data_IF_540948090559
#
_entry.id   IF_540948090559
#
_cell.length_a   1.000
_cell.length_b   1.000
_cell.length_c   1.000
_cell.angle_alpha   90.00
_cell.angle_beta   90.00
_cell.angle_gamma   90.00
#
_symmetry.space_group_name_H-M   'P 1'
#
loop_
_entity.id
_entity.type
_entity.pdbx_description
1 polymer ?
#
# COMPACT_ATOMS: atom_id res chain seq x y z
N UNK A 1 -19.55 34.67 6.22
CA UNK A 1 -18.26 34.69 6.47
C UNK A 1 -17.35 35.58 6.10
N UNK A 2 -17.80 36.28 4.91
CA UNK A 2 -17.10 37.92 4.40
C UNK A 2 -16.17 38.59 5.69
N UNK A 3 -14.52 38.76 5.88
CA UNK A 3 -13.86 39.71 6.65
C UNK A 3 -13.77 38.95 8.25
N UNK A 4 -14.07 37.71 8.16
CA UNK A 4 -13.84 37.04 9.18
C UNK A 4 -12.45 36.38 9.21
N UNK A 5 -11.66 36.70 9.89
CA UNK A 5 -10.30 36.37 10.15
C UNK A 5 -9.83 34.64 10.46
N UNK A 6 -9.18 34.29 9.67
CA UNK A 6 -8.81 32.89 9.93
C UNK A 6 -7.47 32.72 11.04
N UNK A 7 -8.21 32.48 12.33
CA UNK A 7 -7.33 31.77 13.46
C UNK A 7 -5.88 30.75 13.83
N UNK A 8 -6.71 29.95 13.12
CA UNK A 8 -5.54 28.79 13.30
C UNK A 8 -6.12 27.79 11.83
N UNK A 9 -4.93 27.29 11.35
CA UNK A 9 -5.41 25.74 10.70
C UNK A 9 -4.59 24.56 10.94
N UNK A 10 -5.13 23.48 11.19
CA UNK A 10 -4.66 22.25 12.00
C UNK A 10 -5.37 21.22 10.93
N UNK A 11 -4.69 19.70 11.34
CA UNK A 11 -5.06 18.68 10.31
C UNK A 11 -5.47 18.03 11.36
N UNK A 12 -7.04 16.86 11.24
CA UNK A 12 -7.34 16.47 12.21
C UNK A 12 -6.68 14.86 11.79
N UNK A 13 -6.07 14.51 13.50
CA UNK A 13 -5.36 13.57 13.13
C UNK A 13 -4.08 13.51 12.12
N UNK A 14 -4.30 11.94 11.31
CA UNK A 14 -3.13 11.79 9.99
C UNK A 14 -4.34 11.82 8.90
N UNK A 15 -5.29 12.19 9.73
CA UNK A 15 -6.84 12.09 8.17
C UNK A 15 -6.58 13.00 7.38
N UNK A 16 -7.20 13.25 6.07
CA UNK A 16 -6.98 13.97 5.25
C UNK A 16 -8.12 14.99 5.15
N UNK A 17 -8.31 15.54 6.31
CA UNK A 17 -8.87 16.46 6.72
C UNK A 17 -8.49 17.76 7.70
N UNK A 18 -8.55 18.68 7.04
CA UNK A 18 -7.97 20.34 7.23
C UNK A 18 -9.42 20.72 8.04
N UNK A 19 -8.92 21.49 9.24
CA UNK A 19 -10.21 22.06 10.03
C UNK A 19 -9.10 23.74 10.32
N UNK A 20 -10.08 24.59 9.70
CA UNK A 20 -9.78 26.11 9.85
C UNK A 20 -10.45 26.42 10.71
N UNK A 21 -10.10 27.44 11.44
CA UNK A 21 -10.51 27.60 12.81
C UNK A 21 -10.80 29.56 12.11
N UNK A 22 -11.87 29.91 12.22
CA UNK A 22 -12.51 31.20 12.11
C UNK A 22 -12.99 31.80 13.32
N UNK A 23 -13.10 33.51 13.17
CA UNK A 23 -13.68 33.47 14.46
C UNK A 23 -15.07 33.38 15.03
N UNK A 24 -15.73 32.59 14.38
CA UNK A 24 -17.07 32.11 14.80
C UNK A 24 -17.37 30.89 14.20
N UNK A 25 -16.44 30.19 13.38
CA UNK A 25 -17.23 29.09 12.29
C UNK A 25 -15.45 28.30 12.48
N UNK A 26 -15.72 26.75 12.44
CA UNK A 26 -14.80 26.17 11.56
C UNK A 26 -15.46 25.79 10.26
N UNK A 27 -14.83 25.57 9.41
CA UNK A 27 -14.15 25.40 7.71
C UNK A 27 -13.90 24.49 7.82
N UNK A 28 -14.22 22.93 7.42
CA UNK A 28 -13.60 21.70 7.72
C UNK A 28 -13.75 21.00 6.26
N UNK A 29 -12.44 20.59 5.81
CA UNK A 29 -11.86 20.23 4.20
C UNK A 29 -11.98 19.05 4.72
N UNK A 30 -12.83 17.58 3.50
CA UNK A 30 -12.41 16.69 3.69
C UNK A 30 -11.46 16.48 2.23
N UNK A 31 -11.28 16.07 2.81
CA UNK A 31 -9.90 15.74 0.92
C UNK A 31 -9.63 14.51 0.23
N UNK A 32 -11.33 13.74 0.74
CA UNK A 32 -10.76 12.24 0.24
C UNK A 32 -11.30 12.33 -1.20
N UNK A 33 -11.75 10.91 -1.95
CA UNK A 33 -12.45 11.26 -3.43
C UNK A 33 -13.50 11.84 -3.12
N UNK A 34 -14.50 11.37 -2.57
CA UNK A 34 -15.90 12.07 -2.55
C UNK A 34 -15.48 13.24 -1.25
N UNK A 35 -14.79 13.83 -1.33
CA UNK A 35 -14.51 14.74 -0.39
C UNK A 35 -15.93 16.04 -0.13
N UNK A 36 -15.84 16.96 0.81
CA UNK A 36 -16.68 17.67 1.19
C UNK A 36 -16.20 19.16 1.91
N UNK A 37 -16.81 20.13 2.08
CA UNK A 37 -16.69 21.58 2.63
C UNK A 37 -17.59 21.82 3.35
N UNK A 38 -17.52 22.10 4.73
CA UNK A 38 -18.10 21.70 5.39
C UNK A 38 -18.29 22.95 6.84
N UNK A 39 -18.87 23.95 6.14
CA UNK A 39 -19.57 25.25 7.60
C UNK A 39 -19.76 24.92 8.65
N UNK A 40 -19.12 25.07 9.98
CA UNK A 40 -19.76 24.49 11.62
C UNK A 40 -20.12 25.87 11.81
N UNK A 41 -20.51 26.08 13.45
CA UNK A 41 -20.38 27.08 14.43
C UNK A 41 -19.19 27.08 15.47
N UNK A 42 -18.93 27.13 16.42
CA UNK A 42 -17.85 26.97 17.26
C UNK A 42 -18.22 26.08 18.18
N UNK A 43 -19.41 25.05 18.07
CA UNK A 43 -20.32 24.09 18.77
C UNK A 43 -20.06 22.89 17.50
N UNK A 44 -19.75 22.90 16.48
CA UNK A 44 -19.69 21.86 15.51
C UNK A 44 -20.98 21.86 14.96
N UNK A 45 -22.16 22.43 15.29
CA UNK A 45 -23.33 22.44 14.77
C UNK A 45 -23.25 22.79 13.10
N UNK A 46 -23.97 21.85 11.71
CA UNK A 46 -23.65 22.18 10.68
C UNK A 46 -24.71 23.57 10.22
N UNK A 47 -24.04 24.23 9.62
CA UNK A 47 -24.74 25.76 8.92
C UNK A 47 -24.52 25.19 7.35
N UNK A 48 -23.71 24.75 7.11
CA UNK A 48 -23.96 24.70 5.56
C UNK A 48 -23.23 23.34 5.45
N UNK A 49 -23.10 22.53 4.20
CA UNK A 49 -22.17 21.73 4.05
C UNK A 49 -22.42 21.55 2.33
N UNK A 50 -21.02 21.60 1.63
CA UNK A 50 -20.94 21.50 -0.17
C UNK A 50 -21.94 20.30 -0.66
N UNK A 51 -21.84 19.30 0.35
CA UNK A 51 -22.53 17.80 -0.19
C UNK A 51 -23.37 17.69 1.03
N UNK A 52 -24.78 17.32 0.77
CA UNK A 52 -25.33 16.31 2.03
C UNK A 52 -25.04 15.11 1.82
N UNK A 53 -24.84 14.35 2.84
CA UNK A 53 -24.68 12.94 3.19
C UNK A 53 -24.36 12.27 4.20
N UNK A 54 -25.16 10.98 3.98
CA UNK A 54 -25.76 10.51 5.31
C UNK A 54 -24.98 9.10 5.10
N UNK A 55 -24.69 8.14 6.50
CA UNK A 55 -24.06 6.88 6.39
C UNK A 55 -24.72 6.64 7.88
N UNK A 56 -24.39 4.99 8.09
CA UNK A 56 -24.63 5.08 9.15
C UNK A 56 -24.32 5.24 10.53
N UNK A 57 -22.61 5.81 10.69
CA UNK A 57 -22.57 6.46 11.68
C UNK A 57 -22.17 8.15 11.47
N UNK A 58 -23.10 8.54 10.22
CA UNK A 58 -22.81 9.87 10.49
C UNK A 58 -23.69 10.41 9.72
N UNK A 59 -24.41 12.16 9.57
CA UNK A 59 -25.33 12.92 8.91
C UNK A 59 -24.80 14.09 8.95
N UNK A 60 -24.49 14.55 7.49
CA UNK A 60 -23.80 15.82 7.45
C UNK A 60 -25.43 16.82 6.18
N UNK A 61 -25.88 17.35 7.01
CA UNK A 61 -26.83 18.07 7.15
C UNK A 61 -27.05 19.14 7.68
N UNK A 62 -27.71 20.59 6.85
CA UNK A 62 -27.80 21.76 8.20
C UNK A 62 -28.53 21.66 9.43
N UNK A 63 -27.91 21.93 10.83
CA UNK A 63 -28.59 21.88 11.88
C UNK A 63 -28.07 20.54 12.46
N UNK A 64 -27.77 19.90 11.90
CA UNK A 64 -26.89 18.12 12.97
C UNK A 64 -25.21 19.31 13.33
N UNK A 65 -25.10 18.09 14.64
CA UNK A 65 -23.77 18.20 14.70
C UNK A 65 -22.80 17.11 14.21
N UNK A 66 -21.80 17.96 13.45
CA UNK A 66 -20.89 17.19 12.56
C UNK A 66 -19.90 16.57 13.24
N UNK A 67 -19.45 15.33 12.64
CA UNK A 67 -18.98 14.18 13.54
C UNK A 67 -17.74 13.44 12.40
N UNK A 68 -16.24 13.76 12.83
CA UNK A 68 -15.21 13.34 11.91
C UNK A 68 -15.82 11.69 11.62
N UNK A 69 -14.94 11.48 10.67
CA UNK A 69 -15.02 10.41 10.27
C UNK A 69 -14.29 9.23 11.38
N UNK A 70 -14.96 8.10 11.79
CA UNK A 70 -14.17 6.97 12.35
C UNK A 70 -13.22 6.49 11.78
N UNK A 71 -11.74 6.54 12.39
CA UNK A 71 -10.79 5.71 11.64
C UNK A 71 -10.36 4.61 12.87
N UNK A 72 -10.68 3.67 12.08
CA UNK A 72 -10.28 2.22 12.80
C UNK A 72 -8.44 2.06 12.44
N UNK A 73 -7.94 3.15 11.65
CA UNK A 73 -6.14 3.08 11.75
C UNK A 73 -5.79 4.16 12.77
N UNK A 74 -4.74 3.72 13.24
CA UNK A 74 -4.04 3.82 14.10
C UNK A 74 -3.31 5.62 13.63
N UNK A 75 -2.88 6.11 14.49
CA UNK A 75 -2.36 7.24 13.65
C UNK A 75 -0.73 7.60 13.78
N UNK A 76 0.20 7.60 12.98
CA UNK A 76 1.18 6.91 12.89
C UNK A 76 2.58 7.88 13.87
N UNK A 77 1.66 9.12 13.73
CA UNK A 77 2.82 10.21 15.00
C UNK A 77 2.17 9.92 16.54
N UNK A 78 1.54 9.23 16.93
CA UNK A 78 0.80 9.02 18.33
C UNK A 78 0.81 7.47 18.56
N UNK A 79 1.17 6.81 17.85
CA UNK A 79 1.05 5.09 18.20
C UNK A 79 2.30 4.71 18.41
N UNK A 80 2.10 3.90 19.83
CA UNK A 80 2.88 2.89 20.54
C UNK A 80 3.37 1.58 19.37
N UNK A 81 4.45 0.84 19.83
CA UNK A 81 4.89 0.16 19.12
C UNK A 81 3.99 -1.78 19.35
N UNK A 82 3.89 -1.51 20.72
CA UNK A 82 2.63 -2.68 20.42
C UNK A 82 1.55 -2.59 20.18
N UNK A 83 0.83 -1.21 20.39
CA UNK A 83 -0.34 -1.54 19.20
C UNK A 83 0.12 -1.49 17.51
N UNK A 84 0.85 -0.86 17.67
CA UNK A 84 1.44 -1.10 16.10
C UNK A 84 1.70 -2.66 15.93
N UNK A 85 2.54 -3.76 16.89
CA UNK A 85 2.30 -4.52 16.76
C UNK A 85 1.61 -5.83 16.31
N UNK A 86 0.14 -5.40 17.67
CA UNK A 86 -0.72 -6.20 17.99
C UNK A 86 -1.72 -5.99 16.38
N UNK A 87 -1.87 -4.41 15.65
CA UNK A 87 -2.51 -4.04 14.60
C UNK A 87 -2.34 -4.95 13.46
N UNK A 88 -0.78 -5.16 13.37
CA UNK A 88 -0.01 -5.85 11.72
C UNK A 88 -0.40 -7.22 12.49
N UNK A 89 -0.54 -7.70 13.59
CA UNK A 89 -0.25 -9.16 13.45
C UNK A 89 -1.71 -9.90 13.33
N UNK A 90 -2.68 -9.03 13.61
CA UNK A 90 -4.27 -9.23 13.46
C UNK A 90 -4.42 -9.05 11.81
N UNK A 91 -3.67 -8.75 10.96
CA UNK A 91 -4.09 -8.51 9.56
C UNK A 91 -3.50 -9.81 9.22
N UNK A 92 -4.25 -10.38 8.28
CA UNK A 92 -4.11 -11.62 7.18
C UNK A 92 -3.54 -11.12 5.80
N UNK A 93 -3.25 -10.29 5.51
CA UNK A 93 -2.63 -10.14 4.24
C UNK A 93 -1.45 -10.37 4.28
N UNK A 94 -1.12 -11.41 2.76
CA UNK A 94 -0.09 -12.07 2.26
C UNK A 94 1.10 -10.96 2.27
N UNK A 95 0.89 -9.73 2.49
CA UNK A 95 2.18 -8.63 2.00
C UNK A 95 2.54 -7.87 3.21
N UNK A 96 3.47 -7.81 4.02
CA UNK A 96 3.78 -6.85 4.82
C UNK A 96 3.89 -5.54 4.39
N UNK A 97 3.93 -4.72 3.38
CA UNK A 97 3.80 -3.39 2.78
C UNK A 97 2.10 -3.25 3.38
N UNK A 98 1.23 -4.30 2.26
CA UNK A 98 -0.25 -4.11 2.80
C UNK A 98 -0.83 -4.47 4.15
N UNK A 99 -0.11 -4.91 4.81
CA UNK A 99 -0.70 -4.88 6.33
C UNK A 99 -0.37 -3.53 7.14
N UNK A 100 0.85 -3.01 6.61
CA UNK A 100 1.59 -1.45 7.36
C UNK A 100 0.20 -0.86 6.77
N UNK A 101 0.21 -0.62 5.45
CA UNK A 101 -1.32 -0.03 5.01
C UNK A 101 -2.12 0.25 5.40
N UNK A 102 -2.93 -1.08 5.73
CA UNK A 102 -4.12 -1.25 6.91
C UNK A 102 -4.16 -0.91 8.05
N UNK A 103 -2.92 -1.13 8.84
CA UNK A 103 -2.73 -0.32 10.30
C UNK A 103 -2.79 0.98 10.38
N UNK A 104 -2.52 1.61 9.59
CA UNK A 104 -2.18 3.23 9.14
C UNK A 104 -2.95 4.11 8.24
N UNK A 105 -3.09 5.26 8.66
CA UNK A 105 -3.49 6.83 7.90
C UNK A 105 -1.87 7.01 7.49
N UNK A 106 -1.46 6.21 6.33
CA UNK A 106 -0.09 6.41 5.84
C UNK A 106 -0.52 6.05 4.31
N UNK A 107 0.29 7.21 3.40
CA UNK A 107 0.12 7.01 1.91
C UNK A 107 1.32 5.76 1.12
N UNK A 108 0.64 4.23 0.28
CA UNK A 108 1.64 3.63 0.29
C UNK A 108 2.79 3.70 0.12
N UNK A 109 2.96 4.62 -0.54
CA UNK A 109 4.43 5.49 -1.83
C UNK A 109 5.24 5.09 -0.26
N UNK A 110 5.17 5.74 0.90
CA UNK A 110 5.96 6.13 2.27
C UNK A 110 6.26 4.91 2.97
N UNK A 111 5.10 3.98 2.55
CA UNK A 111 5.36 2.76 3.43
C UNK A 111 6.55 1.65 2.11
N UNK A 112 6.19 1.75 1.20
CA UNK A 112 7.63 1.50 0.03
C UNK A 112 8.70 1.73 0.31
N UNK A 113 8.95 3.23 0.44
CA UNK A 113 10.37 3.80 0.55
C UNK A 113 10.99 3.25 1.68
N UNK A 114 10.09 3.01 3.19
CA UNK A 114 10.51 2.52 4.40
C UNK A 114 11.13 1.06 4.03
N UNK A 115 10.45 -0.13 3.22
CA UNK A 115 10.79 -1.32 3.11
C UNK A 115 11.74 -0.89 2.37
N UNK A 116 12.35 -0.62 0.91
CA UNK A 116 13.52 -0.23 0.25
C UNK A 116 14.47 0.35 1.28
N UNK A 117 14.43 1.27 1.95
CA UNK A 117 15.14 1.98 2.89
C UNK A 117 15.83 0.88 3.83
N UNK A 118 15.13 -0.23 4.31
CA UNK A 118 15.66 -1.36 5.68
C UNK A 118 16.09 -2.45 4.54
N UNK A 119 15.87 -2.40 3.42
CA UNK A 119 16.23 -3.78 2.32
C UNK A 119 15.18 -4.75 3.27
N UNK A 120 14.10 -4.14 3.17
CA UNK A 120 13.03 -5.92 3.87
C UNK A 120 12.40 -5.98 2.71
N UNK A 121 11.93 -7.62 2.51
CA UNK A 121 10.87 -8.50 1.25
C UNK A 121 9.75 -7.46 1.82
N UNK A 122 8.89 -7.99 0.98
CA UNK A 122 7.48 -7.49 1.15
C UNK A 122 7.16 -9.21 1.57
N UNK A 123 6.99 -9.48 2.62
CA UNK A 123 6.47 -11.23 2.76
C UNK A 123 5.17 -11.03 4.05
N UNK A 124 4.39 -12.36 4.14
CA UNK A 124 3.67 -11.84 4.98
C UNK A 124 4.22 -11.28 6.29
N UNK A 125 4.79 -12.30 7.21
CA UNK A 125 5.55 -11.95 8.09
C UNK A 125 7.25 -11.38 8.19
N UNK A 126 7.09 -10.16 9.03
CA UNK A 126 8.09 -9.56 9.48
C UNK A 126 8.23 -10.48 11.38
N UNK A 127 9.85 -10.34 11.54
CA UNK A 127 10.66 -10.84 12.57
C UNK A 127 9.84 -9.16 13.69
N UNK A 128 9.92 -9.63 14.48
CA UNK A 128 9.99 -8.33 15.84
C UNK A 128 10.83 -7.69 15.82
N UNK A 129 11.69 -7.47 15.69
CA UNK A 129 13.59 -6.73 15.20
C UNK A 129 13.29 -5.95 13.99
N UNK A 130 12.41 -6.21 12.99
CA UNK A 130 12.18 -5.82 11.59
C UNK A 130 11.23 -5.23 11.55
N UNK A 131 9.42 -5.49 12.07
CA UNK A 131 9.20 -4.36 12.60
C UNK A 131 9.10 -3.29 13.52
N UNK A 132 9.94 -3.45 14.66
CA UNK A 132 10.62 -2.46 15.34
C UNK A 132 10.89 -1.32 14.28
N UNK A 133 12.32 -1.91 13.40
CA UNK A 133 12.78 -0.89 12.33
C UNK A 133 11.67 0.20 11.65
N UNK A 134 11.06 -0.62 11.31
CA UNK A 134 9.43 -0.20 9.94
C UNK A 134 8.61 0.67 11.26
N UNK A 135 8.63 0.50 12.30
CA UNK A 135 8.06 1.52 13.42
C UNK A 135 8.83 2.63 13.67
N UNK A 136 10.01 2.38 14.14
CA UNK A 136 10.84 3.68 14.20
C UNK A 136 11.16 4.27 12.91
N UNK A 137 10.97 3.61 11.53
CA UNK A 137 11.44 5.18 10.53
C UNK A 137 9.60 5.77 10.38
N UNK A 138 8.74 4.79 10.40
CA UNK A 138 7.32 5.86 10.37
C UNK A 138 6.81 7.14 11.34
N UNK A 139 7.90 6.50 12.36
CA UNK A 139 7.69 7.68 14.01
C UNK A 139 8.64 8.90 13.76
N UNK A 140 9.80 8.23 13.19
CA UNK A 140 11.01 9.50 12.42
C UNK A 140 10.15 10.08 11.23
N UNK A 141 9.94 9.82 10.45
CA UNK A 141 9.24 10.36 9.02
C UNK A 141 7.61 11.42 9.69
N UNK A 142 6.95 10.82 10.61
CA UNK A 142 6.09 12.07 11.16
C UNK A 142 6.80 12.57 12.28
N UNK A 143 7.77 12.83 12.30
CA UNK A 143 8.60 13.68 13.61
C UNK A 143 9.28 14.47 12.91
N UNK A 144 9.86 14.47 11.97
CA UNK A 144 10.77 15.24 10.89
C UNK A 144 10.18 16.74 11.29
N UNK A 145 10.52 17.68 11.88
CA UNK A 145 10.78 19.04 11.49
C UNK A 145 11.54 19.76 10.53
N UNK A 146 11.62 19.07 9.81
CA UNK A 146 12.80 19.17 8.35
C UNK A 146 11.73 20.23 7.81
N UNK A 147 12.29 20.94 6.77
CA UNK A 147 11.82 22.27 5.55
C UNK A 147 11.40 20.76 4.59
N UNK A 148 10.24 20.59 4.56
CA UNK A 148 9.89 20.51 2.99
C UNK A 148 10.24 20.46 1.75
N UNK A 149 11.70 19.44 1.25
CA UNK A 149 12.11 19.89 -0.07
C UNK A 149 10.90 18.71 -1.16
N UNK A 150 10.27 19.38 -1.74
CA UNK A 150 9.37 18.68 -2.44
C UNK A 150 9.92 18.64 -4.06
N UNK A 151 9.10 17.39 -4.61
CA UNK A 151 9.94 16.91 -5.88
C UNK A 151 9.04 16.18 -6.70
N UNK A 152 8.76 16.23 -8.12
CA UNK A 152 8.13 15.68 -8.99
C UNK A 152 8.50 14.40 -9.17
N UNK A 153 8.05 13.10 -8.84
CA UNK A 153 8.72 11.53 -8.97
C UNK A 153 7.61 11.02 -10.00
N UNK A 154 8.07 10.45 -11.06
CA UNK A 154 7.74 9.73 -12.28
C UNK A 154 7.74 8.14 -11.72
N UNK A 155 6.63 7.37 -11.91
CA UNK A 155 6.81 6.02 -11.34
C UNK A 155 5.25 5.08 -12.61
N UNK A 156 6.36 4.70 -13.53
CA UNK A 156 5.39 4.48 -14.38
C UNK A 156 5.06 5.42 -15.39
N UNK A 157 3.69 5.37 -15.93
CA UNK A 157 3.04 6.29 -16.44
C UNK A 157 2.47 7.94 -15.87
N UNK A 158 2.53 7.42 -14.32
CA UNK A 158 1.89 8.37 -13.43
C UNK A 158 3.44 9.40 -12.76
N UNK A 159 2.52 10.22 -12.38
CA UNK A 159 3.55 11.53 -11.78
C UNK A 159 2.95 11.49 -10.48
N UNK A 160 3.72 12.08 -9.24
CA UNK A 160 3.22 12.12 -8.21
C UNK A 160 4.19 13.65 -7.25
N UNK A 161 3.35 14.36 -6.73
CA UNK A 161 3.82 15.40 -5.77
C UNK A 161 4.25 15.01 -4.84
N UNK A 162 5.33 14.83 -3.77
CA UNK A 162 5.81 14.88 -3.08
C UNK A 162 6.35 15.58 -2.32
N UNK A 163 6.49 15.78 -0.57
CA UNK A 163 6.87 16.43 0.31
C UNK A 163 8.79 16.38 0.66
N UNK A 164 9.06 15.72 0.29
CA UNK A 164 10.31 15.07 0.15
C UNK A 164 10.65 13.91 -0.74
N UNK A 165 11.84 14.16 -1.12
CA UNK A 165 12.71 12.66 -2.25
C UNK A 165 12.59 11.51 -2.01
N UNK A 166 12.31 10.40 -2.25
CA UNK A 166 12.38 9.24 -1.96
C UNK A 166 13.24 8.37 -2.94
N UNK A 167 14.25 7.72 -1.47
CA UNK A 167 15.81 7.00 -1.89
C UNK A 167 15.24 5.68 -3.23
N UNK A 168 13.88 5.44 -2.98
CA UNK A 168 13.49 4.29 -3.86
C UNK A 168 13.36 5.04 -5.78
N UNK A 169 13.12 6.12 -5.93
CA UNK A 169 13.55 6.94 -6.83
C UNK A 169 14.44 7.37 -7.63
N UNK A 170 15.10 7.34 -8.99
CA UNK A 170 16.16 7.53 -8.81
C UNK A 170 16.18 9.14 -9.65
N UNK A 171 15.15 9.39 -10.45
CA UNK A 171 14.93 10.19 -11.56
C UNK A 171 13.61 11.20 -10.58
N UNK A 172 13.57 12.42 -10.19
CA UNK A 172 13.09 13.64 -9.16
C UNK A 172 13.07 14.37 -9.99
N UNK A 173 12.27 15.39 -9.98
CA UNK A 173 12.28 16.96 -10.66
C UNK A 173 12.00 17.46 -9.42
N UNK A 174 13.15 18.21 -9.17
CA UNK A 174 12.94 19.62 -8.05
C UNK A 174 11.61 20.64 -8.29
N UNK A 175 10.78 20.56 -7.43
CA UNK A 175 9.79 21.87 -7.45
C UNK A 175 9.92 22.57 -6.65
N UNK A 176 9.74 23.93 -6.63
CA UNK A 176 9.43 25.17 -5.96
C UNK A 176 9.10 24.99 -4.71
N UNK A 177 7.72 24.47 -4.61
CA UNK A 177 6.79 23.87 -3.82
C UNK A 177 5.58 23.10 -4.24
N UNK A 178 4.93 22.83 -3.31
CA UNK A 178 3.93 21.84 -3.20
C UNK A 178 2.61 22.39 -4.44
N UNK A 179 2.71 23.69 -3.65
CA UNK A 179 1.44 24.68 -4.17
C UNK A 179 1.69 25.17 -5.68
N UNK A 180 2.79 25.50 -6.27
CA UNK A 180 3.04 25.84 -7.31
C UNK A 180 3.38 24.51 -8.73
N UNK A 181 3.67 23.54 -7.64
CA UNK A 181 3.23 22.22 -8.45
C UNK A 181 1.91 21.53 -9.04
N UNK A 182 0.73 21.98 -7.65
CA UNK A 182 -0.82 22.04 -7.97
C UNK A 182 -1.04 22.84 -8.90
N UNK A 183 -1.16 24.43 -8.45
CA UNK A 183 -1.38 25.63 -9.87
C UNK A 183 -0.68 24.64 -11.27
N UNK A 184 0.49 24.64 -11.60
CA UNK A 184 0.97 23.91 -13.01
C UNK A 184 0.06 22.73 -14.02
N UNK A 185 -0.44 21.66 -12.46
CA UNK A 185 -1.03 20.94 -12.66
C UNK A 185 -2.34 21.10 -13.35
N UNK A 186 -3.36 21.79 -12.29
CA UNK A 186 -4.76 21.87 -12.38
C UNK A 186 -5.11 23.40 -13.51
N UNK A 187 -4.16 23.97 -13.28
CA UNK A 187 -3.93 25.52 -14.45
C UNK A 187 -4.47 24.86 -15.67
N UNK A 188 -4.16 23.85 -16.25
CA UNK A 188 -4.49 23.06 -17.64
C UNK A 188 -5.16 22.61 -18.26
N UNK A 189 -5.94 22.21 -16.72
CA UNK A 189 -7.27 21.67 -16.87
C UNK A 189 -8.43 22.55 -16.35
N UNK A 190 -8.13 23.92 -15.70
CA UNK A 190 -9.22 24.65 -15.72
C UNK A 190 -9.29 25.93 -16.98
N UNK A 191 -8.28 25.88 -18.10
CA UNK A 191 -8.32 26.68 -18.36
C UNK A 191 -8.30 26.41 -20.11
N UNK A 192 -8.66 24.63 -20.05
CA UNK A 192 -8.98 24.67 -21.30
C UNK A 192 -10.51 24.39 -21.70
N UNK A 193 -11.23 25.39 -20.44
CA UNK A 193 -12.47 25.44 -20.56
C UNK A 193 -13.55 26.22 -21.80
N UNK A 194 -12.97 25.95 -22.89
CA UNK A 194 -13.92 26.25 -24.12
C UNK A 194 -14.17 25.06 -25.05
N UNK A 195 -14.76 24.21 -24.71
CA UNK A 195 -15.93 23.74 -25.40
C UNK A 195 -16.70 22.23 -24.46
N UNK A 196 -18.29 21.89 -24.67
CA UNK A 196 -18.82 21.62 -23.68
C UNK A 196 -19.02 20.24 -23.75
N UNK A 197 -18.30 19.18 -22.73
CA UNK A 197 -18.82 17.95 -22.35
C UNK A 197 -18.07 17.73 -20.80
N UNK A 198 -18.45 18.19 -19.92
CA UNK A 198 -18.01 17.39 -18.74
C UNK A 198 -18.35 16.04 -18.34
N UNK A 199 -16.53 15.49 -19.20
CA UNK A 199 -16.77 14.59 -17.95
C UNK A 199 -16.33 14.41 -16.80
N UNK A 200 -17.71 13.71 -16.29
CA UNK A 200 -18.22 14.14 -14.79
C UNK A 200 -16.86 13.69 -13.82
N UNK A 201 -16.96 14.35 -12.84
CA UNK A 201 -15.54 13.72 -12.01
C UNK A 201 -15.70 12.57 -11.52
N UNK A 202 -16.63 11.43 -12.25
CA UNK A 202 -17.19 10.23 -11.57
C UNK A 202 -16.07 9.53 -13.03
N UNK A 203 -16.41 9.97 -14.08
CA UNK A 203 -15.59 9.51 -15.00
C UNK A 203 -14.52 9.81 -15.12
N UNK A 204 -13.53 10.59 -14.31
CA UNK A 204 -12.15 10.06 -14.31
C UNK A 204 -11.55 9.62 -13.18
N UNK A 205 -12.39 9.41 -11.54
CA UNK A 205 -12.18 8.46 -11.02
C UNK A 205 -12.51 7.12 -11.74
N UNK A 206 -13.37 7.06 -12.15
CA UNK A 206 -13.59 5.96 -13.63
C UNK A 206 -12.45 5.63 -13.94
N UNK A 207 -12.16 5.78 -14.74
CA UNK A 207 -10.82 6.09 -15.68
C UNK A 207 -10.14 5.76 -15.02
N UNK A 208 -9.12 6.53 -13.78
CA UNK A 208 -8.37 6.02 -12.95
C UNK A 208 -8.53 4.62 -12.21
N UNK A 209 -9.62 4.15 -11.57
CA UNK A 209 -9.85 3.05 -11.23
C UNK A 209 -10.11 2.07 -12.67
N UNK A 210 -10.55 2.22 -13.71
CA UNK A 210 -10.36 0.87 -14.68
C UNK A 210 -8.95 0.77 -15.06
N UNK A 211 -8.19 1.88 -15.18
CA UNK A 211 -6.72 2.26 -15.61
C UNK A 211 -6.00 0.75 -14.24
N UNK A 212 -6.27 0.96 -13.14
CA UNK A 212 -5.67 0.07 -11.70
C UNK A 212 -6.64 -1.07 -12.06
N UNK A 213 -7.88 -1.33 -12.72
CA UNK A 213 -8.45 -2.82 -12.60
C UNK A 213 -7.65 -3.49 -14.10
N UNK A 214 -7.27 -2.81 -15.58
CA UNK A 214 -6.91 -3.50 -16.39
C UNK A 214 -5.28 -3.57 -15.85
N UNK A 215 -4.30 -3.14 -15.13
CA UNK A 215 -2.91 -3.49 -14.71
C UNK A 215 -2.79 -4.56 -13.27
N UNK A 216 -4.27 -4.61 -12.82
CA UNK A 216 -4.19 -5.60 -12.17
C UNK A 216 -5.04 -6.87 -13.01
N UNK A 217 -5.92 -7.11 -14.32
CA UNK A 217 -6.32 -7.98 -15.53
C UNK A 217 -5.10 -8.48 -15.71
N UNK A 218 -4.12 -7.37 -16.38
CA UNK A 218 -2.80 -8.11 -16.72
C UNK A 218 -1.70 -9.20 -16.04
N UNK A 219 -1.70 -8.04 -14.68
CA UNK A 219 -0.82 -9.38 -13.68
C UNK A 219 -1.58 -10.35 -13.68
N UNK A 220 -2.70 -10.06 -13.23
CA UNK A 220 -3.56 -11.86 -13.40
C UNK A 220 -3.45 -13.00 -14.53
N UNK A 221 -3.45 -11.93 -15.74
CA UNK A 221 -3.22 -12.75 -16.93
C UNK A 221 -1.79 -13.63 -16.80
N UNK A 222 -1.01 -12.87 -16.58
CA UNK A 222 0.33 -12.73 -16.16
C UNK A 222 0.81 -13.84 -15.29
N UNK A 223 0.39 -13.96 -14.38
CA UNK A 223 -0.05 -15.18 -13.24
C UNK A 223 -0.80 -16.20 -13.95
N UNK A 224 -1.71 -16.40 -14.33
CA UNK A 224 -1.96 -17.71 -14.84
C UNK A 224 -1.43 -18.54 -16.02
N UNK A 225 -0.88 -17.33 -16.47
CA UNK A 225 0.27 -18.33 -17.93
C UNK A 225 1.14 -19.05 -16.73
N UNK A 226 1.53 -18.18 -16.11
CA UNK A 226 3.12 -18.36 -14.91
C UNK A 226 2.27 -19.60 -14.38
N UNK A 227 1.00 -19.52 -13.73
CA UNK A 227 1.05 -20.71 -12.77
C UNK A 227 0.36 -21.93 -13.85
N UNK A 228 -0.10 -22.04 -15.26
CA UNK A 228 -0.80 -22.84 -16.00
C UNK A 228 1.03 -23.66 -16.57
N UNK A 229 2.02 -22.83 -16.71
CA UNK A 229 3.37 -23.36 -17.23
C UNK A 229 4.08 -24.59 -15.95
N UNK A 230 3.60 -24.04 -14.89
CA UNK A 230 3.96 -24.56 -13.38
C UNK A 230 3.31 -25.92 -13.29
N UNK A 231 2.17 -25.83 -13.35
CA UNK A 231 0.91 -26.69 -13.48
C UNK A 231 1.56 -28.02 -14.11
N UNK A 232 1.48 -27.42 -15.45
CA UNK A 232 2.12 -28.49 -16.79
C UNK A 232 3.29 -28.96 -16.54
N UNK A 233 4.49 -28.28 -16.06
CA UNK A 233 6.14 -29.10 -15.20
C UNK A 233 5.65 -29.80 -14.33
N UNK A 234 4.55 -29.73 -13.28
CA UNK A 234 4.17 -30.65 -12.16
C UNK A 234 3.20 -31.71 -12.54
N UNK A 235 2.70 -31.79 -14.04
CA UNK A 235 1.43 -32.79 -13.97
C UNK A 235 2.62 -33.40 -14.62
N UNK A 236 3.45 -33.17 -15.98
CA UNK A 236 4.31 -33.99 -17.14
C UNK A 236 5.45 -34.90 -16.09
N UNK A 237 6.02 -34.40 -14.75
CA UNK A 237 6.74 -35.19 -14.15
C UNK A 237 6.09 -35.43 -12.60
N UNK A 238 4.78 -35.82 -12.51
CA UNK A 238 3.92 -35.99 -11.40
C UNK A 238 4.21 -37.53 -10.97
N UNK A 239 4.76 -38.90 -11.68
CA UNK A 239 5.36 -40.03 -11.29
C UNK A 239 7.03 -39.76 -10.45
N UNK A 240 7.51 -39.00 -11.44
CA UNK A 240 8.61 -38.74 -10.72
C UNK A 240 8.73 -37.95 -9.48
N UNK A 241 7.78 -36.74 -9.29
CA UNK A 241 7.93 -36.38 -8.28
C UNK A 241 7.25 -36.83 -7.15
N UNK A 242 6.37 -37.87 -7.19
CA UNK A 242 6.14 -39.01 -6.38
C UNK A 242 6.97 -39.94 -6.05
N UNK A 243 7.86 -40.15 -7.03
CA UNK A 243 9.14 -41.64 -6.65
C UNK A 243 9.79 -40.67 -5.68
N UNK A 244 10.33 -39.62 -6.22
CA UNK A 244 11.43 -38.49 -5.08
C UNK A 244 10.65 -38.22 -3.98
N UNK A 245 9.34 -38.26 -3.22
CA UNK A 245 8.98 -37.58 -1.91
C UNK A 245 8.80 -39.09 -1.69
N UNK A 246 8.44 -40.18 -2.48
CA UNK A 246 8.74 -41.32 -1.69
C UNK A 246 10.07 -42.30 -1.18
N UNK A 247 11.03 -41.46 -2.05
CA UNK A 247 12.35 -41.75 -1.72
C UNK A 247 12.91 -40.97 -0.33
N UNK A 248 12.33 -39.58 -0.49
CA UNK A 248 12.60 -39.30 0.67
C UNK A 248 12.23 -39.86 2.62
N UNK A 249 10.78 -39.79 1.53
CA UNK A 249 10.24 -39.97 3.18
C UNK A 249 10.83 -41.66 3.65
N UNK A 250 11.30 -42.47 2.89
CA UNK A 250 11.57 -43.91 3.27
C UNK A 250 12.76 -43.65 3.62
N UNK A 251 14.12 -42.97 2.88
CA UNK A 251 15.17 -42.22 3.63
C UNK A 251 15.29 -41.99 5.61
N UNK A 252 14.54 -40.49 5.38
CA UNK A 252 13.95 -40.56 6.84
C UNK A 252 13.26 -41.16 8.10
N UNK A 253 12.52 -42.29 7.26
CA UNK A 253 12.23 -43.49 8.34
C UNK A 253 13.16 -44.13 8.77
N UNK A 254 14.18 -44.11 7.80
CA UNK A 254 15.37 -44.74 8.26
C UNK A 254 16.50 -44.31 8.97
N UNK A 255 16.20 -43.00 9.31
CA UNK A 255 17.05 -42.07 10.18
C UNK A 255 18.39 -42.06 9.40
N UNK A 256 18.20 -41.65 8.03
CA UNK A 256 19.10 -41.12 7.31
C UNK A 256 19.50 -39.77 7.40
N UNK A 257 20.96 -39.35 6.87
CA UNK A 257 20.89 -37.74 7.31
C UNK A 257 20.21 -37.14 5.77
N UNK A 258 19.75 -35.90 5.85
CA UNK A 258 19.08 -35.27 4.94
C UNK A 258 20.12 -35.01 3.71
N UNK A 259 21.53 -34.55 3.96
CA UNK A 259 22.54 -34.49 2.93
C UNK A 259 22.59 -35.81 1.96
N UNK A 260 22.63 -36.97 2.80
CA UNK A 260 23.10 -38.11 2.04
C UNK A 260 21.97 -38.42 1.58
N UNK A 261 21.07 -38.35 1.50
CA UNK A 261 18.89 -38.73 1.01
C UNK A 261 19.37 -37.76 -0.03
N UNK A 262 19.50 -36.76 0.22
CA UNK A 262 19.49 -35.63 -0.85
C UNK A 262 20.58 -35.86 -2.07
N UNK A 263 21.75 -36.01 -1.86
CA UNK A 263 23.31 -36.70 -2.83
C UNK A 263 22.30 -37.91 -3.38
N UNK A 264 22.00 -39.25 -2.62
CA UNK A 264 21.37 -40.26 -3.56
C UNK A 264 20.48 -40.03 -4.63
N UNK A 265 19.34 -39.14 -4.18
CA UNK A 265 18.59 -38.56 -4.78
C UNK A 265 19.07 -37.55 -6.32
N UNK A 266 19.78 -36.85 -6.05
CA UNK A 266 20.47 -36.40 -6.95
C UNK A 266 21.59 -36.78 -7.99
N UNK A 267 21.87 -38.02 -7.70
CA UNK A 267 22.83 -38.93 -8.31
C UNK A 267 21.58 -39.79 -9.10
N UNK A 268 20.28 -40.30 -8.74
CA UNK A 268 19.68 -40.79 -9.58
C UNK A 268 19.26 -40.05 -10.34
N UNK A 269 18.64 -39.01 -10.20
CA UNK A 269 17.85 -37.79 -11.22
C UNK A 269 18.94 -37.30 -12.56
N UNK A 270 20.50 -36.91 -11.66
CA UNK A 270 21.72 -36.92 -12.67
C UNK A 270 21.35 -38.12 -13.90
N UNK A 271 21.44 -39.59 -13.89
CA UNK A 271 21.31 -40.48 -14.40
C UNK A 271 20.18 -40.41 -15.27
N UNK A 272 18.82 -40.72 -14.61
CA UNK A 272 17.54 -40.49 -15.27
C UNK A 272 17.18 -39.68 -15.98
N UNK A 273 16.84 -38.47 -16.21
CA UNK A 273 16.39 -36.55 -16.13
C UNK A 273 17.78 -35.60 -15.91
N UNK A 274 17.95 -35.06 -16.75
CA UNK A 274 18.83 -33.88 -16.95
C UNK A 274 18.18 -32.61 -16.62
N UNK A 275 16.85 -32.87 -15.80
CA UNK A 275 16.11 -31.71 -16.13
C UNK A 275 15.42 -31.17 -14.52
N UNK A 276 15.25 -32.03 -13.87
CA UNK A 276 14.86 -31.85 -12.36
C UNK A 276 16.31 -31.53 -11.45
N UNK A 277 16.42 -31.27 -10.36
CA UNK A 277 17.29 -31.01 -9.42
C UNK A 277 16.65 -30.73 -7.87
N UNK A 278 16.61 -32.01 -7.06
CA UNK A 278 16.75 -31.74 -5.40
C UNK A 278 17.38 -30.32 -5.24
N UNK A 279 16.93 -29.04 -4.93
CA UNK A 279 17.64 -28.31 -4.38
C UNK A 279 17.78 -28.47 -2.57
N UNK A 280 16.41 -28.72 -2.18
CA UNK A 280 16.56 -29.22 -0.74
C UNK A 280 15.71 -29.73 -0.27
N UNK A 281 16.58 -30.49 0.74
CA UNK A 281 15.03 -31.69 1.73
C UNK A 281 15.70 -31.61 3.49
N UNK A 282 14.41 -31.74 3.90
CA UNK A 282 14.26 -30.92 5.15
C UNK A 282 12.95 -31.94 5.87
N UNK A 283 13.12 -32.57 6.86
CA UNK A 283 11.68 -33.67 7.80
C UNK A 283 10.39 -32.67 7.04
N UNK A 284 10.22 -31.74 6.62
CA UNK A 284 8.89 -31.13 6.18
C UNK A 284 8.61 -30.88 4.79
N UNK A 285 9.78 -30.77 3.87
CA UNK A 285 9.92 -30.21 3.12
C UNK A 285 10.86 -30.35 1.82
N UNK A 286 10.86 -30.55 0.72
CA UNK A 286 11.24 -30.76 -0.39
C UNK A 286 10.86 -29.63 -1.78
N UNK A 287 12.33 -29.36 -2.21
CA UNK A 287 12.16 -28.58 -3.04
C UNK A 287 12.77 -28.79 -4.10
N UNK A 288 12.15 -29.00 -5.26
CA UNK A 288 12.52 -28.99 -6.31
C UNK A 288 12.58 -28.29 -7.66
N UNK A 289 13.80 -28.06 -8.29
CA UNK A 289 13.93 -27.56 -9.68
C UNK A 289 13.25 -27.91 -10.93
N UNK A 290 12.43 -27.48 -11.38
CA UNK A 290 11.87 -28.18 -12.19
C UNK A 290 12.06 -27.36 -13.99
N UNK A 291 13.33 -27.36 -14.90
CA UNK A 291 13.70 -26.64 -15.66
C UNK A 291 12.48 -26.61 -16.81
N UNK A 292 12.07 -25.24 -17.55
CA UNK A 292 11.74 -25.12 -18.77
C UNK A 292 12.20 -25.93 -19.32
N UNK A 293 11.38 -26.59 -20.32
CA UNK A 293 11.94 -27.09 -21.96
C UNK A 293 11.89 -25.49 -23.30
#
# INVERSE_FOLDING_TARGET
>A
MKEKKILAVSQHNSDRIIQMELQDYYLILELFLNGNIILTDKEFKIISAFKKDENKNRKISKGELYLFPESAKLNPKEMGFENFKQSFEKDDKENSVLSVISCLEIAPIFVEEIFFKLNLKKEKKLTEKDLKKVFDEIKKMYSLKEKSNPVKVQKGKEFFIIPFPLTSVKKTEKINSINSALDEFYSKEFFSENQPEKKSKKLIGLEYSFGQQLDAEKKLKEQIELNKIKAEAIYLNNLLIQEIIDSAKKGLSKDLKEKEIKEKINVYLKTNNKEIELISLTRNKVLLNLKEK
#
